data_IF_850502336020
#
_entry.id   IF_850502336020
#
_cell.length_a   1.000
_cell.length_b   1.000
_cell.length_c   1.000
_cell.angle_alpha   90.00
_cell.angle_beta   90.00
_cell.angle_gamma   90.00
#
_symmetry.space_group_name_H-M   'P 1'
#
loop_
_entity.id
_entity.type
_entity.pdbx_description
1 polymer ?
#
# COMPACT_ATOMS: atom_id res chain seq x y z
N UNK A 1 -0.19 25.06 -29.91
CA UNK A 1 0.39 26.64 -29.43
C UNK A 1 1.36 25.96 -27.92
N UNK A 2 2.60 25.98 -28.29
CA UNK A 2 3.72 25.77 -27.86
C UNK A 2 3.76 26.94 -26.44
N UNK A 3 3.07 26.42 -25.11
CA UNK A 3 2.90 27.13 -24.49
C UNK A 3 4.29 27.48 -23.71
N UNK A 4 4.78 29.20 -23.95
CA UNK A 4 6.54 28.91 -23.39
C UNK A 4 6.56 28.60 -21.64
N UNK A 5 7.48 27.88 -21.30
CA UNK A 5 8.19 27.41 -20.33
C UNK A 5 8.64 28.66 -19.50
N UNK A 6 8.49 28.80 -18.46
CA UNK A 6 8.73 30.14 -17.37
C UNK A 6 10.15 29.29 -17.20
N UNK A 7 11.25 30.47 -17.08
CA UNK A 7 12.18 30.28 -16.48
C UNK A 7 12.62 30.91 -15.07
N UNK A 8 13.95 30.25 -14.35
CA UNK A 8 13.83 31.08 -13.33
C UNK A 8 14.80 31.98 -13.91
N UNK A 9 15.77 32.84 -12.71
CA UNK A 9 16.67 34.02 -12.74
C UNK A 9 18.07 33.32 -13.18
N UNK A 10 17.94 32.03 -12.96
CA UNK A 10 19.44 31.75 -13.97
C UNK A 10 19.21 31.23 -15.29
N UNK A 11 18.28 31.58 -15.91
CA UNK A 11 17.70 30.85 -17.50
C UNK A 11 17.62 29.21 -17.50
N UNK A 12 17.64 28.49 -16.28
CA UNK A 12 17.18 27.44 -16.46
C UNK A 12 15.68 27.10 -15.91
N UNK A 13 15.10 26.08 -16.95
CA UNK A 13 13.40 25.78 -16.62
C UNK A 13 13.69 24.91 -15.11
N UNK A 14 12.98 25.20 -14.13
CA UNK A 14 12.99 24.54 -12.64
C UNK A 14 11.94 23.58 -12.59
N UNK A 15 12.45 22.23 -12.81
CA UNK A 15 11.96 21.02 -12.78
C UNK A 15 11.19 21.37 -11.71
N UNK A 16 12.14 20.34 -10.60
CA UNK A 16 11.29 19.97 -9.30
C UNK A 16 12.22 20.43 -8.06
N UNK A 17 11.28 20.61 -7.59
CA UNK A 17 11.69 21.49 -6.24
C UNK A 17 12.59 20.86 -5.43
N UNK A 18 12.02 19.73 -5.21
CA UNK A 18 12.85 18.36 -4.39
C UNK A 18 13.44 17.33 -4.94
N UNK A 19 13.48 17.76 -6.32
CA UNK A 19 14.74 16.63 -7.14
C UNK A 19 13.58 15.39 -7.74
N UNK A 20 12.45 15.51 -7.17
CA UNK A 20 11.81 14.02 -7.14
C UNK A 20 9.73 14.89 -7.75
N UNK A 21 9.45 15.43 -7.81
CA UNK A 21 8.28 15.98 -8.10
C UNK A 21 8.14 17.13 -8.57
N UNK A 22 7.91 16.91 -9.98
CA UNK A 22 7.86 17.81 -11.25
C UNK A 22 6.35 19.34 -10.74
N UNK A 23 7.50 20.77 -11.23
CA UNK A 23 6.19 21.43 -10.78
C UNK A 23 5.14 21.44 -11.89
N UNK A 24 3.92 21.89 -11.54
CA UNK A 24 3.01 21.71 -12.44
C UNK A 24 3.79 22.55 -14.00
N UNK A 25 3.89 23.84 -13.95
CA UNK A 25 3.76 25.15 -14.57
C UNK A 25 5.23 24.58 -15.38
N UNK A 26 6.01 23.96 -15.32
CA UNK A 26 7.17 23.40 -15.69
C UNK A 26 7.67 21.83 -16.06
N UNK A 27 7.56 21.28 -15.42
CA UNK A 27 8.06 20.00 -15.09
C UNK A 27 7.08 18.85 -16.08
N UNK A 28 5.78 19.17 -15.67
CA UNK A 28 4.84 18.30 -15.78
C UNK A 28 4.01 19.24 -17.35
N UNK A 29 4.16 20.58 -17.65
CA UNK A 29 4.43 20.96 -19.72
C UNK A 29 5.62 20.12 -20.13
N UNK A 30 6.81 20.20 -19.53
CA UNK A 30 7.98 18.90 -20.39
C UNK A 30 7.57 17.66 -20.83
N UNK A 31 6.95 17.09 -20.05
CA UNK A 31 6.05 15.97 -19.89
C UNK A 31 4.80 15.79 -21.01
N UNK A 32 4.09 16.89 -20.70
CA UNK A 32 2.79 16.96 -21.63
C UNK A 32 3.61 17.35 -23.35
N UNK A 33 4.40 17.77 -23.73
CA UNK A 33 4.58 18.51 -24.45
C UNK A 33 5.98 17.20 -25.42
N UNK A 34 6.49 16.46 -24.38
CA UNK A 34 6.93 15.24 -24.79
C UNK A 34 5.57 13.96 -25.52
N UNK A 35 4.84 14.26 -24.53
CA UNK A 35 3.91 12.59 -25.44
C UNK A 35 3.04 13.92 -26.58
N UNK A 36 3.05 15.02 -26.51
CA UNK A 36 1.97 15.23 -27.58
C UNK A 36 2.89 15.37 -28.94
N UNK A 37 4.63 15.02 -28.76
CA UNK A 37 5.18 15.05 -29.80
C UNK A 37 5.40 13.41 -30.11
N UNK A 38 5.00 12.52 -29.43
CA UNK A 38 5.15 11.32 -29.53
C UNK A 38 3.84 10.57 -29.94
N UNK A 39 2.79 11.16 -29.38
CA UNK A 39 1.66 10.26 -30.00
C UNK A 39 1.26 10.64 -31.66
N UNK A 40 1.86 11.49 -32.20
CA UNK A 40 1.64 10.98 -33.59
C UNK A 40 2.39 10.16 -34.27
N UNK A 41 3.86 10.27 -33.58
CA UNK A 41 4.50 8.90 -34.27
C UNK A 41 4.08 7.55 -33.58
N UNK A 42 3.42 7.44 -32.38
CA UNK A 42 3.15 6.08 -32.19
C UNK A 42 2.17 5.87 -33.21
N UNK A 43 1.07 6.89 -33.43
CA UNK A 43 -0.35 6.42 -33.85
C UNK A 43 -0.13 6.31 -35.23
N UNK A 44 0.71 6.44 -36.39
CA UNK A 44 1.82 5.80 -37.39
C UNK A 44 2.18 4.62 -37.34
N UNK A 45 2.64 3.71 -36.37
CA UNK A 45 3.39 3.08 -36.25
C UNK A 45 2.74 1.64 -35.65
N UNK A 46 1.35 1.53 -35.39
CA UNK A 46 0.77 0.46 -35.48
C UNK A 46 -0.44 0.26 -36.14
N UNK A 47 -0.63 -0.99 -36.62
CA UNK A 47 -2.41 -0.99 -36.95
C UNK A 47 -3.46 -1.49 -35.92
N UNK A 48 -4.14 -0.57 -36.04
CA UNK A 48 -5.66 -1.17 -34.68
C UNK A 48 -5.71 -2.95 -35.15
N UNK A 49 -6.03 -3.21 -34.12
CA UNK A 49 -6.73 -4.91 -34.29
C UNK A 49 -6.22 -5.48 -33.07
N UNK A 50 -7.09 -6.44 -32.72
CA UNK A 50 -6.45 -7.54 -31.85
C UNK A 50 -5.11 -7.96 -31.80
N UNK A 51 -4.52 -7.67 -30.97
CA UNK A 51 -3.01 -7.91 -30.41
C UNK A 51 -3.12 -9.07 -29.86
N UNK A 52 -2.74 -10.41 -30.01
CA UNK A 52 -2.16 -11.62 -29.23
C UNK A 52 -1.03 -10.97 -27.86
N UNK A 53 -1.44 -11.59 -26.57
CA UNK A 53 -0.18 -10.80 -25.68
C UNK A 53 0.74 -11.73 -26.05
N UNK A 54 1.87 -11.34 -25.77
CA UNK A 54 3.09 -11.89 -25.69
C UNK A 54 3.33 -12.79 -24.95
N UNK A 55 3.88 -13.62 -24.71
CA UNK A 55 4.75 -14.77 -23.36
C UNK A 55 5.13 -13.87 -22.75
N UNK A 56 4.92 -13.81 -21.29
CA UNK A 56 5.65 -13.01 -19.75
C UNK A 56 6.94 -13.29 -20.46
N UNK A 57 7.26 -12.07 -19.91
CA UNK A 57 9.28 -12.10 -20.11
C UNK A 57 9.50 -12.37 -18.60
N UNK A 58 9.29 -13.15 -17.76
CA UNK A 58 9.54 -13.66 -16.43
C UNK A 58 8.65 -14.92 -16.35
N UNK A 59 8.76 -16.24 -15.55
CA UNK A 59 7.58 -17.25 -15.55
C UNK A 59 7.21 -16.77 -14.07
N UNK A 60 7.92 -15.91 -13.42
CA UNK A 60 7.36 -15.47 -12.34
C UNK A 60 6.48 -14.42 -11.68
N UNK A 61 6.20 -13.84 -13.47
CA UNK A 61 4.94 -12.94 -13.50
C UNK A 61 4.07 -12.78 -12.74
N UNK A 62 3.43 -11.73 -12.46
CA UNK A 62 1.89 -11.53 -11.53
C UNK A 62 0.77 -11.83 -12.35
N UNK A 63 1.04 -12.25 -13.15
CA UNK A 63 -0.20 -12.50 -14.08
C UNK A 63 -1.70 -13.52 -13.48
N UNK A 64 -1.18 -14.33 -12.56
CA UNK A 64 -2.10 -14.83 -11.67
C UNK A 64 -2.65 -13.80 -10.39
N UNK A 65 -2.76 -12.71 -10.21
CA UNK A 65 -3.33 -12.19 -9.16
C UNK A 65 -4.39 -11.85 -8.64
N UNK A 66 -5.00 -12.38 -7.36
CA UNK A 66 -6.31 -11.79 -6.54
C UNK A 66 -6.30 -10.98 -6.10
N UNK A 67 -7.60 -10.15 -5.59
CA UNK A 67 -7.66 -9.50 -4.89
C UNK A 67 -8.67 -10.01 -3.60
N UNK A 68 -8.90 -10.15 -2.96
CA UNK A 68 -9.64 -11.27 -1.91
C UNK A 68 -10.24 -9.97 -0.74
N UNK A 69 -11.30 -9.84 -0.22
CA UNK A 69 -11.99 -9.02 0.99
C UNK A 69 -11.96 -9.92 1.80
N UNK A 70 -11.33 -9.01 2.94
CA UNK A 70 -11.07 -10.21 4.47
C UNK A 70 -12.33 -10.70 5.05
N UNK A 71 -13.85 -10.72 4.87
CA UNK A 71 -14.86 -11.14 4.95
C UNK A 71 -14.94 -12.36 3.94
N UNK A 72 -14.19 -12.43 2.78
CA UNK A 72 -14.17 -13.79 2.16
C UNK A 72 -14.25 -15.33 3.14
N UNK A 73 -15.23 -15.81 2.35
CA UNK A 73 -14.64 -17.92 2.67
C UNK A 73 -13.55 -18.41 3.20
N UNK A 74 -12.79 -18.76 3.70
CA UNK A 74 -11.59 -19.32 3.80
C UNK A 74 -10.56 -18.20 4.37
N UNK A 75 -11.07 -17.24 5.02
CA UNK A 75 -10.26 -15.54 6.20
C UNK A 75 -10.99 -16.10 7.17
N UNK A 76 -10.26 -16.36 8.50
CA UNK A 76 -10.84 -16.20 9.79
C UNK A 76 -10.22 -14.91 10.70
N UNK A 77 -11.09 -14.37 11.23
CA UNK A 77 -10.76 -13.39 11.69
C UNK A 77 -11.27 -13.38 13.06
N UNK A 78 -10.37 -13.57 14.15
CA UNK A 78 -10.22 -13.71 15.69
C UNK A 78 -10.40 -12.86 16.45
N UNK A 79 -10.70 -12.64 17.72
CA UNK A 79 -10.63 -11.92 18.88
C UNK A 79 -10.95 -10.50 18.55
N UNK A 80 -10.32 -9.51 19.24
CA UNK A 80 -11.47 -7.89 19.08
C UNK A 80 -11.24 -7.34 17.72
N UNK A 81 -11.96 -7.16 17.09
CA UNK A 81 -11.76 -6.08 15.95
C UNK A 81 -13.52 -5.81 15.24
N UNK A 82 -13.08 -4.38 14.45
CA UNK A 82 -14.38 -3.95 14.37
C UNK A 82 -14.40 -4.01 12.54
N UNK A 83 -15.44 -4.44 11.94
CA UNK A 83 -15.91 -3.37 10.52
C UNK A 83 -15.84 -1.95 10.87
N UNK A 84 -15.16 -1.10 10.08
CA UNK A 84 -15.63 0.13 10.34
C UNK A 84 -16.52 0.54 9.35
N UNK A 85 -17.64 1.75 10.22
CA UNK A 85 -18.79 1.84 9.16
C UNK A 85 -17.95 2.83 8.03
N UNK A 86 -18.69 3.39 7.09
CA UNK A 86 -18.67 4.28 5.84
C UNK A 86 -18.61 5.51 5.80
N UNK A 87 -18.87 6.01 7.51
CA UNK A 87 -18.91 6.93 7.93
C UNK A 87 -17.54 7.24 8.87
N UNK A 88 -16.59 6.66 9.30
CA UNK A 88 -15.54 6.39 10.08
C UNK A 88 -14.47 7.41 9.34
N UNK A 89 -14.14 8.04 9.72
CA UNK A 89 -12.96 8.97 9.25
C UNK A 89 -12.15 8.10 8.46
N UNK A 90 -11.36 7.37 8.88
CA UNK A 90 -10.76 6.58 8.08
C UNK A 90 -10.98 5.32 7.02
N UNK A 91 -11.66 4.98 7.03
CA UNK A 91 -13.26 3.92 6.22
C UNK A 91 -12.99 5.11 4.43
N UNK A 92 -13.85 6.29 5.32
CA UNK A 92 -14.34 7.10 4.50
C UNK A 92 -13.37 7.75 3.35
N UNK A 93 -11.81 7.88 3.92
CA UNK A 93 -10.78 8.52 3.39
C UNK A 93 -10.45 7.33 2.21
N UNK A 94 -10.61 6.19 2.44
CA UNK A 94 -9.74 4.90 1.55
C UNK A 94 -10.54 4.41 0.99
N UNK A 95 -12.10 4.74 0.78
CA UNK A 95 -13.43 4.06 0.73
C UNK A 95 -13.19 3.83 -1.23
N UNK A 96 -12.12 4.16 -1.77
CA UNK A 96 -11.83 4.42 -3.26
C UNK A 96 -10.73 3.28 -3.76
N UNK A 97 -10.32 2.68 -2.36
CA UNK A 97 -9.29 1.70 -2.23
C UNK A 97 -9.48 0.24 -1.75
N UNK A 98 -9.76 0.59 -0.41
CA UNK A 98 -10.37 -0.03 0.64
C UNK A 98 -11.84 -0.17 0.66
N UNK A 99 -13.14 -0.87 -0.11
CA UNK A 99 -14.74 -0.47 -0.21
C UNK A 99 -15.13 -0.90 1.60
N UNK A 100 -14.32 -1.86 2.05
CA UNK A 100 -14.38 -2.37 3.85
C UNK A 100 -13.11 -2.01 4.19
N UNK A 101 -12.51 -1.70 5.35
CA UNK A 101 -11.72 -1.51 6.25
C UNK A 101 -12.04 -1.55 7.71
N UNK A 102 -11.45 -3.26 8.09
CA UNK A 102 -11.33 -3.60 9.37
C UNK A 102 -9.96 -2.81 10.28
N UNK A 103 -10.58 -2.75 11.75
CA UNK A 103 -9.06 -2.24 12.83
C UNK A 103 -9.46 -3.52 13.85
N UNK A 104 -8.45 -3.90 13.92
CA UNK A 104 -8.00 -5.07 15.05
C UNK A 104 -7.23 -4.40 16.21
N UNK A 105 -7.46 -4.67 17.43
CA UNK A 105 -7.15 -4.25 18.47
C UNK A 105 -6.30 -5.33 19.19
N UNK A 106 -5.57 -5.55 20.54
CA UNK A 106 -4.21 -6.00 20.37
C UNK A 106 -4.76 -7.75 20.83
N UNK A 107 -4.26 -8.54 20.56
CA UNK A 107 -4.32 -10.03 20.42
C UNK A 107 -5.77 -10.50 19.20
N UNK A 108 -6.18 -9.41 18.46
CA UNK A 108 -7.10 -10.13 17.33
C UNK A 108 -5.60 -10.40 16.77
N UNK A 109 -6.23 -11.55 15.48
CA UNK A 109 -5.62 -12.61 14.80
C UNK A 109 -6.51 -12.24 13.49
N UNK A 110 -5.67 -12.51 12.16
CA UNK A 110 -6.01 -12.74 10.92
C UNK A 110 -5.34 -14.31 10.52
N UNK A 111 -6.24 -14.94 9.68
CA UNK A 111 -6.13 -16.40 9.76
C UNK A 111 -6.67 -16.81 8.25
N UNK A 112 -5.45 -17.38 7.08
CA UNK A 112 -5.76 -18.29 6.29
C UNK A 112 -5.12 -18.85 5.41
N UNK A 113 -5.54 -19.94 4.28
CA UNK A 113 -4.10 -20.59 3.44
C UNK A 113 -4.55 -19.99 2.26
N UNK A 114 -3.46 -20.68 1.06
CA UNK A 114 -3.44 -19.68 0.09
C UNK A 114 -2.54 -20.95 -0.69
N UNK A 115 -2.97 -21.46 -2.02
CA UNK A 115 -1.94 -21.75 -2.81
C UNK A 115 -1.28 -20.54 -3.72
N UNK A 116 -0.20 -20.41 -3.89
CA UNK A 116 0.57 -19.33 -4.76
C UNK A 116 1.85 -19.21 -4.24
N UNK A 117 2.42 -18.05 -4.81
CA UNK A 117 3.82 -17.88 -4.28
C UNK A 117 3.99 -16.54 -3.12
N UNK A 118 3.49 -15.92 -3.20
CA UNK A 118 3.15 -14.53 -2.46
C UNK A 118 1.80 -13.97 -1.88
N UNK A 119 1.72 -13.63 -0.92
CA UNK A 119 0.91 -12.77 0.00
C UNK A 119 1.08 -11.41 0.61
N UNK A 120 0.02 -10.62 0.15
CA UNK A 120 0.13 -9.46 0.89
C UNK A 120 -1.32 -8.78 1.57
N UNK A 121 -1.06 -7.98 2.43
CA UNK A 121 -2.01 -7.43 3.23
C UNK A 121 -2.45 -6.15 2.78
N UNK A 122 -3.53 -5.28 2.45
CA UNK A 122 -3.41 -3.90 1.63
C UNK A 122 -4.09 -3.03 3.09
N UNK A 123 -3.33 -2.54 3.91
CA UNK A 123 -3.68 -2.11 4.70
C UNK A 123 -2.82 -0.66 5.21
N UNK A 124 -3.17 0.06 6.70
CA UNK A 124 -2.54 1.30 6.64
C UNK A 124 -1.39 1.33 7.77
N UNK A 125 -0.48 2.30 7.45
CA UNK A 125 0.24 2.97 8.12
C UNK A 125 -0.53 4.05 8.90
N UNK A 126 -0.14 4.50 10.43
CA UNK A 126 -1.10 5.57 11.17
C UNK A 126 -0.36 5.79 12.39
N UNK A 127 -0.54 6.82 12.99
CA UNK A 127 0.08 7.06 13.90
C UNK A 127 -0.54 6.52 15.34
N UNK A 128 -1.64 5.70 15.46
CA UNK A 128 -2.11 4.52 15.84
C UNK A 128 -2.12 3.01 15.82
N UNK A 129 -0.77 2.87 14.75
CA UNK A 129 -0.19 1.85 14.11
C UNK A 129 0.29 1.22 15.50
N UNK A 130 -0.43 -0.43 15.55
CA UNK A 130 0.49 -2.00 16.41
C UNK A 130 1.66 -2.21 15.80
N UNK A 131 2.29 -2.87 16.29
CA UNK A 131 3.73 -4.29 15.99
C UNK A 131 2.44 -5.03 15.72
N UNK A 132 2.90 -6.14 14.52
CA UNK A 132 2.21 -7.63 14.01
C UNK A 132 2.98 -8.36 14.47
N UNK A 133 2.83 -9.44 14.52
CA UNK A 133 3.32 -10.68 14.00
C UNK A 133 2.67 -11.57 12.59
N UNK A 134 3.46 -11.99 11.91
CA UNK A 134 3.32 -12.35 10.64
C UNK A 134 3.99 -14.34 11.05
N UNK A 135 2.89 -15.00 10.71
CA UNK A 135 3.89 -16.97 10.58
C UNK A 135 3.17 -17.22 9.20
N UNK A 136 4.39 -17.74 8.62
CA UNK A 136 4.07 -18.53 7.38
C UNK A 136 4.49 -19.49 7.58
N UNK A 137 3.59 -21.04 7.54
CA UNK A 137 3.91 -21.91 7.82
C UNK A 137 4.95 -22.49 9.31
N UNK A 138 4.90 -21.51 9.98
CA UNK A 138 5.14 -22.08 11.43
C UNK A 138 6.38 -21.40 11.90
N UNK A 139 7.03 -20.06 10.67
CA UNK A 139 8.11 -19.04 10.87
C UNK A 139 7.34 -17.99 10.82
N UNK A 140 7.69 -17.31 12.29
CA UNK A 140 7.15 -16.28 12.38
C UNK A 140 7.91 -14.58 12.72
N UNK A 141 7.55 -13.66 11.45
CA UNK A 141 8.21 -12.59 12.30
C UNK A 141 7.91 -11.50 12.42
N UNK A 142 8.23 -9.93 13.24
CA UNK A 142 7.32 -9.06 13.72
C UNK A 142 7.88 -7.87 12.62
N UNK A 143 7.05 -7.12 12.62
CA UNK A 143 6.49 -6.17 11.47
C UNK A 143 6.00 -4.94 12.00
N UNK A 144 6.69 -3.75 12.79
CA UNK A 144 6.09 -2.46 12.92
C UNK A 144 5.38 -2.24 11.70
N UNK A 145 4.09 -1.29 11.88
CA UNK A 145 3.08 -1.07 10.95
C UNK A 145 3.32 0.82 11.26
N UNK A 146 4.25 1.36 11.41
CA UNK A 146 4.57 2.65 11.75
C UNK A 146 5.90 3.21 10.75
N UNK A 147 5.71 4.02 10.39
CA UNK A 147 7.46 4.58 9.82
C UNK A 147 7.28 6.10 10.62
N UNK A 148 8.51 6.77 10.25
CA UNK A 148 8.66 8.37 10.14
C UNK A 148 7.91 9.39 9.62
N UNK A 149 7.18 8.85 8.71
CA UNK A 149 6.09 9.93 7.93
C UNK A 149 4.12 9.66 8.74
N UNK A 150 4.23 8.99 9.67
CA UNK A 150 3.07 8.49 10.32
C UNK A 150 1.99 9.44 11.27
N UNK A 151 2.04 10.83 11.02
CA UNK A 151 1.39 11.65 11.30
C UNK A 151 -0.05 11.98 11.00
N UNK A 152 -0.41 11.03 9.82
CA UNK A 152 -1.50 10.79 9.05
C UNK A 152 -1.45 9.35 8.69
N UNK A 153 -2.71 8.43 8.43
CA UNK A 153 -2.85 7.78 8.11
C UNK A 153 -2.75 7.53 6.48
N UNK A 154 -1.75 6.48 6.03
CA UNK A 154 -1.69 6.32 4.54
C UNK A 154 -1.79 4.88 4.61
N UNK A 155 -2.13 4.33 2.85
CA UNK A 155 -2.67 3.32 2.69
C UNK A 155 -0.83 2.57 2.55
N UNK A 156 -0.34 1.42 2.70
CA UNK A 156 0.24 0.50 2.45
C UNK A 156 0.22 -1.25 2.45
N UNK A 157 0.84 -1.42 1.57
CA UNK A 157 0.89 -3.13 1.83
C UNK A 157 2.07 -3.66 2.82
N UNK A 158 1.41 -4.91 3.48
CA UNK A 158 2.02 -5.21 3.93
C UNK A 158 2.58 -7.02 3.77
N UNK A 159 3.71 -6.81 3.49
CA UNK A 159 4.39 -7.85 2.40
C UNK A 159 3.82 -9.47 4.03
N UNK A 160 3.70 -10.51 3.34
CA UNK A 160 3.17 -11.34 4.37
C UNK A 160 4.08 -13.09 3.53
N UNK A 161 3.92 -13.18 2.12
CA UNK A 161 4.91 -13.98 1.92
C UNK A 161 5.48 -13.50 0.75
N UNK A 162 6.75 -14.22 0.40
CA UNK A 162 7.11 -13.75 -0.71
C UNK A 162 8.53 -15.00 -1.41
N UNK A 163 8.16 -14.89 -2.55
CA UNK A 163 9.31 -16.56 -3.54
C UNK A 163 9.15 -17.56 -2.72
N UNK A 164 7.67 -17.94 -2.32
CA UNK A 164 7.13 -19.59 -1.96
C UNK A 164 6.90 -20.02 -2.98
N UNK A 165 7.29 -21.45 -2.80
CA UNK A 165 7.32 -22.59 -4.19
C UNK A 165 5.29 -22.44 -4.04
N UNK A 166 4.87 -23.10 -5.72
CA UNK A 166 3.23 -22.51 -5.70
C UNK A 166 3.16 -23.81 -5.32
N UNK A 167 2.42 -23.78 -3.50
CA UNK A 167 1.88 -24.57 -2.91
C UNK A 167 0.86 -24.33 -2.06
N UNK A 168 0.02 -24.72 -1.02
CA UNK A 168 -0.68 -24.12 -0.21
C UNK A 168 0.24 -24.07 0.61
N UNK A 169 -0.14 -22.80 1.67
CA UNK A 169 0.82 -22.30 2.83
C UNK A 169 -0.28 -21.71 3.66
N UNK A 170 0.16 -21.75 4.71
CA UNK A 170 -0.82 -21.21 5.83
C UNK A 170 -0.41 -19.96 6.71
N UNK A 171 -0.65 -18.88 6.88
CA UNK A 171 -0.42 -17.53 6.73
C UNK A 171 -1.56 -16.95 8.42
N UNK A 172 -0.49 -16.65 9.34
CA UNK A 172 -1.48 -16.37 10.79
C UNK A 172 -1.10 -14.62 10.81
N UNK A 173 -2.07 -13.74 10.88
CA UNK A 173 -1.04 -11.99 11.29
C UNK A 173 -1.53 -11.70 12.80
N UNK A 174 -1.02 -11.62 13.69
CA UNK A 174 -1.29 -11.79 15.36
C UNK A 174 -1.14 -10.08 15.66
N UNK A 175 -2.00 -9.19 16.10
CA UNK A 175 -1.57 -8.05 16.93
C UNK A 175 -1.20 -7.63 17.92
N UNK A 176 -0.02 -7.36 18.22
CA UNK A 176 1.08 -8.07 19.85
C UNK A 176 0.64 -6.82 20.53
N UNK A 177 0.49 -7.18 21.65
CA UNK A 177 0.49 -6.08 22.97
C UNK A 177 1.43 -5.23 22.91
N UNK A 178 2.72 -5.69 22.37
CA UNK A 178 3.79 -4.85 22.15
C UNK A 178 3.70 -3.19 21.95
N UNK A 179 4.40 -2.82 22.92
CA UNK A 179 4.29 -1.18 22.74
C UNK A 179 5.56 -0.94 22.16
N UNK A 180 6.25 0.40 21.28
CA UNK A 180 7.23 0.91 21.11
C UNK A 180 6.80 2.51 21.38
N UNK A 181 8.07 3.17 21.66
CA UNK A 181 8.26 4.59 21.26
C UNK A 181 8.19 4.95 20.21
N UNK A 182 6.97 5.63 19.90
CA UNK A 182 6.04 5.93 18.53
C UNK A 182 6.52 7.29 17.89
N UNK A 183 7.40 8.30 19.19
CA UNK A 183 8.22 9.63 18.79
C UNK A 183 9.44 9.43 18.20
N UNK A 184 10.10 8.06 18.51
CA UNK A 184 11.50 7.82 18.16
C UNK A 184 11.06 7.28 16.80
N UNK A 185 10.08 6.87 16.27
CA UNK A 185 10.06 6.12 15.18
C UNK A 185 9.73 7.29 14.14
N UNK A 186 9.38 8.39 14.64
CA UNK A 186 9.30 9.57 13.12
C UNK A 186 10.13 10.15 13.13
N UNK A 187 10.39 10.61 12.05
CA UNK A 187 11.49 11.95 11.06
C UNK A 187 11.28 12.90 12.24
N UNK A 188 12.56 13.16 12.63
CA UNK A 188 12.95 14.41 13.74
C UNK A 188 11.88 15.80 13.14
N UNK A 189 11.71 15.68 12.14
CA UNK A 189 10.60 16.74 11.81
C UNK A 189 9.24 16.78 11.50
N UNK A 190 8.74 15.57 12.10
CA UNK A 190 7.58 15.74 12.45
C UNK A 190 7.05 15.05 14.00
N UNK A 191 8.12 14.80 14.61
CA UNK A 191 7.81 14.75 16.36
C UNK A 191 7.23 16.04 17.05
N UNK A 192 7.58 17.17 16.87
CA UNK A 192 6.55 18.07 16.80
C UNK A 192 5.07 18.13 16.38
N UNK A 193 4.49 17.30 15.82
CA UNK A 193 3.41 16.38 15.77
C UNK A 193 2.27 16.09 17.04
N UNK A 194 3.19 14.79 17.10
CA UNK A 194 3.70 14.05 18.47
C UNK A 194 3.25 14.76 19.75
N UNK A 195 4.32 16.08 20.29
CA UNK A 195 4.26 16.28 21.39
C UNK A 195 3.29 17.23 21.23
N UNK A 196 2.24 17.69 20.22
CA UNK A 196 1.45 18.80 20.08
C UNK A 196 -0.23 17.48 20.62
N UNK A 197 -0.03 16.53 19.50
CA UNK A 197 -1.20 15.57 19.68
C UNK A 197 -0.94 14.10 20.31
N UNK A 198 -0.22 14.12 21.58
CA UNK A 198 -0.54 12.77 22.22
C UNK A 198 -1.62 12.08 22.32
N UNK A 199 -2.41 12.50 22.41
CA UNK A 199 -4.12 11.49 22.03
C UNK A 199 -3.63 11.00 20.60
N UNK A 200 -3.23 10.93 19.63
CA UNK A 200 -3.46 10.67 18.20
C UNK A 200 -2.58 9.27 18.30
N UNK A 201 -1.63 9.69 19.21
CA UNK A 201 -0.73 8.34 18.80
C UNK A 201 -0.80 7.38 19.90
N UNK A 202 -1.93 7.51 21.21
CA UNK A 202 -1.67 6.79 22.23
C UNK A 202 -2.15 5.05 21.62
N UNK A 203 -3.66 5.20 21.14
CA UNK A 203 -3.73 3.57 20.81
C UNK A 203 -2.50 3.23 19.89
N UNK A 204 -2.92 1.76 19.80
CA UNK A 204 -2.20 0.92 19.37
C UNK A 204 -3.26 -0.35 18.45
N UNK A 205 -3.32 0.04 17.16
CA UNK A 205 -4.76 -0.66 16.32
C UNK A 205 -3.67 -1.33 14.76
N UNK A 206 -4.08 -2.32 14.61
CA UNK A 206 -4.03 -2.77 12.92
C UNK A 206 -5.28 -2.71 12.06
N UNK A 207 -4.89 -1.85 10.99
CA UNK A 207 -6.32 -1.59 9.96
C UNK A 207 -5.34 -2.27 8.75
N UNK A 208 -6.74 -3.08 8.24
CA UNK A 208 -6.49 -3.73 6.89
C UNK A 208 -8.07 -4.08 6.51
N UNK A 209 -7.51 -4.07 4.74
CA UNK A 209 -8.81 -4.12 4.07
C UNK A 209 -9.25 -5.20 2.63
N UNK A 210 -8.11 -5.70 1.81
CA UNK A 210 -7.64 -6.49 1.13
C UNK A 210 -6.45 -7.44 1.17
N UNK A 211 -7.21 -8.47 0.90
CA UNK A 211 -5.91 -9.53 0.63
C UNK A 211 -5.43 -9.94 -0.50
N UNK A 212 -4.23 -9.18 -1.08
CA UNK A 212 -2.99 -9.59 -2.41
C UNK A 212 -2.78 -11.13 -2.65
N UNK A 213 -2.82 -11.70 -3.65
CA UNK A 213 -2.49 -13.20 -3.55
C UNK A 213 -1.62 -13.16 -5.02
N UNK A 214 -0.44 -13.95 -4.78
CA UNK A 214 -0.11 -14.28 -6.50
C UNK A 214 -0.08 -15.95 -6.45
N UNK A 215 -1.70 -16.21 -7.08
CA UNK A 215 -2.21 -17.48 -6.44
C UNK A 215 -3.73 -17.41 -5.93
N UNK A 216 -4.07 -18.38 -5.10
CA UNK A 216 -5.67 -18.21 -4.91
C UNK A 216 -5.99 -18.59 -3.65
N UNK A 217 -7.25 -18.36 -2.73
CA UNK A 217 -7.47 -18.50 -1.67
C UNK A 217 -7.94 -19.68 -1.58
N UNK A 218 -7.73 -20.51 -0.57
CA UNK A 218 -8.17 -21.45 -0.23
C UNK A 218 -9.06 -21.55 0.52
N UNK A 219 -9.88 -22.41 0.66
CA UNK A 219 -11.44 -22.27 1.49
C UNK A 219 -12.05 -23.13 2.04
#
# INVERSE_FOLDING_TARGET
>A
VESKIPTGEDGKIPFAGDGVHPYTNTGHVIYTQSLMRALPVIGKAGTPGPHPLPAPLRADCWDNTSAVPLNASGITLNGPYTELPATDPAARQFANRLPALWRFELGASIEFKFKGTKAMLYDLYGPDSAMIEVTVDGKSRRLRRMDGYCTYRRLALCPLADNLPDEVHTVKITVLPEKFDKREVLFERNRGDFDKNPGKYAPYYYYAGKLFLVGELVK
#
